data_IF_248897000034
#
_entry.id   IF_248897000034
#
_cell.length_a   1.000
_cell.length_b   1.000
_cell.length_c   1.000
_cell.angle_alpha   90.00
_cell.angle_beta   90.00
_cell.angle_gamma   90.00
#
_symmetry.space_group_name_H-M   'P 1'
#
loop_
_entity.id
_entity.type
_entity.pdbx_description
1 polymer ?
#
# COMPACT_ATOMS: atom_id res chain seq x y z
N UNK A 1 -16.40 3.72 12.26
CA UNK A 1 -17.26 3.04 10.81
C UNK A 1 -15.93 2.67 10.55
N UNK A 2 -16.08 0.70 10.65
CA UNK A 2 -15.00 0.23 10.20
C UNK A 2 -15.23 -0.13 8.21
N UNK A 3 -14.20 0.24 8.07
CA UNK A 3 -13.62 0.00 6.25
C UNK A 3 -12.71 -1.25 6.52
N UNK A 4 -13.63 -2.54 6.08
CA UNK A 4 -12.53 -3.86 6.21
C UNK A 4 -12.04 -3.56 4.69
N UNK A 5 -10.64 -3.13 4.82
CA UNK A 5 -10.33 -3.51 3.13
C UNK A 5 -9.75 -5.18 3.15
N UNK A 6 -10.51 -5.83 2.49
CA UNK A 6 -10.17 -7.00 1.61
C UNK A 6 -9.08 -6.80 0.88
N UNK A 7 -8.15 -6.52 1.47
CA UNK A 7 -6.23 -6.10 0.59
C UNK A 7 -6.29 -7.62 -0.32
N UNK A 8 -6.87 -7.17 -1.51
CA UNK A 8 -6.37 -8.09 -2.58
C UNK A 8 -4.57 -7.77 -3.12
N UNK A 9 -3.70 -8.28 -2.45
CA UNK A 9 -2.58 -8.59 -2.69
C UNK A 9 -2.38 -10.09 -3.68
N UNK A 10 -3.01 -10.11 -5.16
CA UNK A 10 -3.15 -11.11 -5.69
C UNK A 10 -1.85 -11.13 -6.91
N UNK A 11 -0.83 -11.50 -6.41
CA UNK A 11 0.25 -11.81 -7.18
C UNK A 11 1.30 -11.02 -8.12
N UNK A 12 2.05 -10.56 -8.05
CA UNK A 12 2.74 -9.47 -8.91
C UNK A 12 3.51 -11.11 -9.38
N UNK A 13 3.36 -11.13 -10.75
CA UNK A 13 3.91 -12.28 -11.31
C UNK A 13 5.38 -11.74 -12.28
N UNK A 14 6.55 -12.17 -11.70
CA UNK A 14 7.52 -12.08 -12.13
C UNK A 14 8.55 -11.74 -13.43
N UNK A 15 7.11 -11.79 -14.21
CA UNK A 15 7.29 -12.39 -16.30
C UNK A 15 7.13 -11.19 -16.88
N UNK A 16 7.69 -9.58 -16.83
CA UNK A 16 7.75 -8.26 -17.90
C UNK A 16 9.44 -7.92 -17.52
N UNK A 17 10.37 -8.95 -17.20
CA UNK A 17 11.68 -8.60 -17.80
C UNK A 17 12.43 -8.75 -18.84
N UNK A 18 11.99 -9.63 -19.93
CA UNK A 18 12.33 -10.27 -20.85
C UNK A 18 11.95 -9.98 -22.60
N UNK A 19 12.03 -9.16 -23.02
CA UNK A 19 12.20 -8.61 -23.92
C UNK A 19 12.65 -6.68 -24.29
N UNK A 20 13.64 -6.97 -25.32
CA UNK A 20 14.51 -5.95 -25.45
C UNK A 20 15.87 -5.91 -25.06
N UNK A 21 16.95 -6.61 -25.47
CA UNK A 21 18.21 -6.49 -25.10
C UNK A 21 19.28 -5.33 -25.31
N UNK A 22 19.46 -4.46 -23.91
CA UNK A 22 20.77 -3.71 -24.26
C UNK A 22 22.25 -4.39 -23.39
N UNK A 23 22.91 -5.00 -24.35
CA UNK A 23 24.22 -5.50 -23.42
C UNK A 23 25.33 -4.07 -23.25
N UNK A 24 25.52 -3.68 -22.45
CA UNK A 24 26.33 -2.92 -21.72
C UNK A 24 25.61 -2.74 -20.33
N UNK A 25 26.84 -2.74 -19.39
CA UNK A 25 26.93 -2.25 -17.53
C UNK A 25 26.38 -3.25 -17.01
N UNK A 26 26.76 -4.95 -17.42
CA UNK A 26 26.89 -5.89 -16.11
C UNK A 26 27.96 -5.76 -14.92
N UNK A 27 28.73 -4.75 -14.71
CA UNK A 27 30.01 -5.02 -13.96
C UNK A 27 30.06 -3.97 -12.63
N UNK A 28 28.53 -2.99 -12.67
CA UNK A 28 28.96 -2.19 -11.36
C UNK A 28 27.14 -2.38 -10.83
N UNK A 29 26.55 -3.27 -11.34
CA UNK A 29 24.96 -3.18 -10.52
C UNK A 29 24.83 -4.53 -9.51
N UNK A 30 25.72 -5.69 -9.81
CA UNK A 30 25.37 -6.92 -8.76
C UNK A 30 25.91 -5.95 -7.41
N UNK A 31 26.41 -5.22 -6.98
CA UNK A 31 26.82 -5.38 -5.54
C UNK A 31 25.85 -4.19 -4.59
N UNK A 32 24.61 -3.62 -5.38
CA UNK A 32 23.44 -3.06 -4.83
C UNK A 32 22.50 -3.68 -4.70
N UNK A 33 22.03 -4.70 -5.49
CA UNK A 33 20.76 -5.89 -5.19
C UNK A 33 20.77 -6.68 -4.38
N UNK A 34 21.71 -6.53 -3.41
CA UNK A 34 22.07 -8.10 -2.50
C UNK A 34 21.16 -8.45 -1.36
N UNK A 35 19.70 -6.87 -1.23
CA UNK A 35 18.91 -7.10 0.48
C UNK A 35 17.58 -7.03 -0.37
N UNK A 36 17.49 -7.08 -1.44
CA UNK A 36 15.70 -6.91 -1.47
C UNK A 36 15.60 -8.47 -1.09
N UNK A 37 14.65 -8.55 0.57
CA UNK A 37 13.73 -9.60 0.79
C UNK A 37 12.52 -9.60 0.68
N UNK A 38 11.64 -10.22 -0.27
CA UNK A 38 10.45 -10.66 -0.54
C UNK A 38 9.90 -11.24 1.15
N UNK A 39 8.95 -10.57 1.59
CA UNK A 39 8.10 -11.04 2.66
C UNK A 39 7.00 -11.72 2.39
N UNK A 40 6.37 -12.78 3.20
CA UNK A 40 5.21 -13.62 3.06
C UNK A 40 4.09 -13.79 3.94
N UNK A 41 3.41 -13.73 4.52
CA UNK A 41 2.00 -14.10 5.48
C UNK A 41 2.91 -13.10 6.62
N UNK A 42 3.19 -13.84 7.98
CA UNK A 42 3.01 -13.29 9.22
C UNK A 42 4.20 -12.40 8.59
N UNK A 43 5.52 -12.61 8.23
CA UNK A 43 6.34 -11.46 8.27
C UNK A 43 6.07 -10.34 7.22
N UNK A 44 5.15 -10.01 6.22
CA UNK A 44 4.53 -9.76 5.80
C UNK A 44 3.49 -8.53 6.75
N UNK A 45 2.82 -9.03 7.60
CA UNK A 45 1.98 -8.54 8.22
C UNK A 45 2.84 -7.83 9.47
N UNK A 46 4.01 -8.31 10.11
CA UNK A 46 4.69 -7.71 10.91
C UNK A 46 5.98 -6.43 10.65
N UNK A 47 5.77 -6.49 8.97
CA UNK A 47 6.23 -5.42 8.28
C UNK A 47 5.31 -4.31 7.88
N UNK A 48 4.35 -4.18 7.63
CA UNK A 48 3.07 -3.26 7.40
C UNK A 48 2.87 -2.81 8.84
N UNK A 49 2.67 -3.58 10.03
CA UNK A 49 2.75 -3.14 11.61
C UNK A 49 3.87 -2.09 11.70
N UNK A 50 5.14 -2.31 11.09
CA UNK A 50 6.35 -1.53 11.52
C UNK A 50 5.84 -0.45 10.27
N UNK A 51 5.80 -0.10 9.47
CA UNK A 51 5.48 1.00 8.71
C UNK A 51 4.82 1.65 8.91
N UNK A 52 3.21 1.42 8.82
CA UNK A 52 1.92 1.99 9.21
C UNK A 52 1.62 2.47 10.74
N UNK A 53 2.08 1.47 11.48
CA UNK A 53 0.98 1.33 13.18
C UNK A 53 1.46 2.79 13.75
N UNK A 54 0.64 3.71 14.06
CA UNK A 54 1.25 4.75 14.72
C UNK A 54 1.63 6.40 13.70
N UNK A 55 1.55 5.58 12.70
CA UNK A 55 2.17 6.42 11.62
C UNK A 55 1.67 7.25 10.23
N UNK A 56 1.79 8.35 10.23
CA UNK A 56 0.88 9.32 9.10
C UNK A 56 1.20 8.82 7.75
N UNK A 57 0.05 8.80 6.67
CA UNK A 57 0.12 8.24 5.14
C UNK A 57 -0.70 9.41 4.74
N UNK A 58 -0.64 9.50 3.57
CA UNK A 58 -1.34 9.87 2.41
C UNK A 58 -2.66 8.61 2.24
N UNK A 59 -3.31 9.29 2.46
CA UNK A 59 -4.82 8.50 2.04
C UNK A 59 -5.78 9.17 1.20
N UNK A 60 -5.50 8.30 -0.37
CA UNK A 60 -6.25 8.77 -1.23
C UNK A 60 -7.70 8.19 -1.46
N UNK A 61 -8.42 8.90 -1.99
CA UNK A 61 -9.53 8.25 -2.28
C UNK A 61 -9.90 9.02 -3.58
N UNK A 62 -10.90 8.16 -4.87
CA UNK A 62 -11.27 8.96 -5.78
C UNK A 62 -12.52 9.49 -6.17
N UNK A 63 -12.63 10.25 -6.47
CA UNK A 63 -13.94 11.16 -6.93
C UNK A 63 -14.01 12.23 -8.18
N UNK A 64 -14.83 11.70 -8.82
CA UNK A 64 -15.10 12.37 -10.16
C UNK A 64 -14.02 12.10 -11.28
N UNK A 65 -13.30 11.08 -10.87
CA UNK A 65 -12.16 10.36 -11.52
C UNK A 65 -10.66 11.41 -11.38
N UNK A 66 -10.58 11.91 -10.38
CA UNK A 66 -9.52 12.26 -9.74
C UNK A 66 -9.49 11.71 -8.16
N UNK A 67 -7.50 11.89 -7.95
CA UNK A 67 -7.61 11.77 -6.84
C UNK A 67 -7.39 12.45 -5.56
N UNK A 68 -7.83 12.25 -4.25
CA UNK A 68 -8.09 13.28 -3.49
C UNK A 68 -7.25 12.57 -2.57
N UNK A 69 -6.03 13.34 -1.98
CA UNK A 69 -4.85 12.57 -1.79
C UNK A 69 -5.29 13.69 0.16
N UNK A 70 -5.03 13.31 1.49
CA UNK A 70 -5.38 13.60 2.55
C UNK A 70 -4.57 13.21 3.56
N UNK A 71 -3.34 13.77 4.51
CA UNK A 71 -2.54 13.11 5.81
C UNK A 71 -3.75 12.56 6.46
N UNK A 72 -3.41 11.17 6.70
CA UNK A 72 -4.26 10.60 8.14
C UNK A 72 -3.33 9.35 8.68
N UNK A 73 -3.48 9.90 10.17
CA UNK A 73 -2.62 8.57 10.67
C UNK A 73 -3.35 7.26 11.04
N UNK A 74 -2.86 5.80 9.91
CA UNK A 74 -3.01 4.82 10.67
C UNK A 74 -2.81 4.34 12.08
N UNK A 75 -4.07 4.44 12.58
CA UNK A 75 -4.19 4.02 14.57
C UNK A 75 -3.92 2.98 15.24
N UNK A 76 -4.27 1.43 14.17
CA UNK A 76 -3.57 0.24 14.48
C UNK A 76 -3.41 -0.93 13.33
N UNK A 77 -2.68 -1.54 13.33
CA UNK A 77 -2.71 -2.68 11.98
C UNK A 77 -2.99 -4.11 12.77
N UNK A 78 -4.33 -4.27 12.59
CA UNK A 78 -4.31 -5.74 13.19
C UNK A 78 -3.75 -7.30 12.73
N UNK A 79 -3.97 -8.19 13.41
CA UNK A 79 -3.56 -9.50 12.85
C UNK A 79 -3.59 -10.28 11.80
N UNK A 80 -5.11 -9.23 10.95
CA UNK A 80 -5.02 -9.82 9.39
C UNK A 80 -4.36 -9.07 8.64
N UNK A 81 -3.71 -7.68 8.99
CA UNK A 81 -3.11 -7.18 8.29
C UNK A 81 -3.83 -5.79 7.85
N UNK A 82 -4.85 -5.32 8.61
CA UNK A 82 -6.03 -4.31 8.17
C UNK A 82 -5.37 -3.36 8.97
N UNK A 83 -5.85 -2.02 8.15
CA UNK A 83 -5.11 -0.48 8.92
C UNK A 83 -6.54 -0.20 9.16
N UNK A 84 -6.10 0.21 10.38
CA UNK A 84 -7.70 1.14 11.51
C UNK A 84 -7.39 2.50 11.34
N UNK A 85 -8.52 3.35 10.95
CA UNK A 85 -8.34 4.82 10.62
C UNK A 85 -9.49 5.44 10.86
N UNK A 86 -9.12 6.43 12.11
CA UNK A 86 -10.33 7.32 12.56
C UNK A 86 -10.69 8.60 11.43
N UNK A 87 -12.02 8.56 11.18
CA UNK A 87 -12.64 9.50 10.19
C UNK A 87 -14.17 10.17 10.65
N UNK A 88 -14.21 11.26 11.16
CA UNK A 88 -15.79 11.90 11.50
C UNK A 88 -16.63 11.30 10.87
N UNK A 89 -18.06 10.77 11.11
CA UNK A 89 -19.38 10.23 10.91
C UNK A 89 -19.30 10.86 9.29
N UNK A 90 -19.43 12.28 8.66
CA UNK A 90 -19.81 13.03 7.93
C UNK A 90 -18.96 13.75 6.86
N UNK A 91 -17.77 12.91 7.13
CA UNK A 91 -16.74 13.22 6.13
C UNK A 91 -16.40 12.94 5.13
N UNK A 92 -15.73 14.18 3.84
CA UNK A 92 -15.92 13.91 2.56
C UNK A 92 -15.82 12.35 1.99
N UNK A 93 -14.59 11.99 2.64
CA UNK A 93 -13.71 10.29 2.45
C UNK A 93 -14.62 9.52 2.78
N UNK A 94 -15.59 9.70 3.99
CA UNK A 94 -16.49 8.63 3.79
C UNK A 94 -17.71 8.05 3.06
N UNK A 95 -18.02 9.83 2.61
CA UNK A 95 -18.82 9.75 1.45
C UNK A 95 -17.65 9.24 -0.26
N UNK A 96 -16.69 9.41 0.11
CA UNK A 96 -16.12 8.87 -1.35
C UNK A 96 -16.26 7.59 -1.34
N UNK A 97 -15.58 6.88 -0.23
CA UNK A 97 -16.08 5.22 0.04
C UNK A 97 -16.89 4.80 -0.11
N UNK A 98 -18.31 5.34 0.02
CA UNK A 98 -19.52 4.76 -0.07
C UNK A 98 -19.64 4.88 -1.56
N UNK A 99 -19.08 5.43 -2.57
CA UNK A 99 -19.29 5.50 -4.33
C UNK A 99 -18.33 4.76 -4.69
N UNK A 100 -16.62 4.74 -4.46
CA UNK A 100 -15.52 4.25 -4.68
C UNK A 100 -14.85 3.18 -3.85
N UNK A 101 -14.64 2.29 -3.15
CA UNK A 101 -14.39 2.10 -1.89
C UNK A 101 -12.94 1.69 -2.46
N UNK A 102 -12.21 1.81 -3.60
CA UNK A 102 -10.72 1.80 -3.83
C UNK A 102 -9.80 3.26 -3.33
N UNK A 103 -8.48 2.66 -2.11
CA UNK A 103 -7.97 3.77 -1.71
C UNK A 103 -6.54 3.55 -1.96
N UNK A 104 -5.83 4.61 -1.63
CA UNK A 104 -4.20 4.27 -2.19
C UNK A 104 -3.56 4.42 -1.11
N UNK A 105 -2.82 3.92 -0.20
CA UNK A 105 -1.80 4.63 1.04
C UNK A 105 -0.69 4.60 0.70
N UNK A 106 0.08 6.28 0.54
CA UNK A 106 1.33 5.89 0.47
C UNK A 106 2.05 6.28 2.25
N UNK A 107 2.86 5.75 2.59
CA UNK A 107 3.96 5.45 3.80
C UNK A 107 5.49 5.98 3.59
#
# INVERSE_FOLDING_TARGET
MKVLLHGCFKNLNEKLLQAHGIVFETVLLKKAMSTVKNLSNAAAIDKIKELAEGKMCLFCTKENGKIISRPMGASQVDDSGDLWFFSPRSSNKNRQLQLDPEVYLMF
#
